data_IF_372354199959
#
_entry.id   IF_372354199959
#
_cell.length_a   1.000
_cell.length_b   1.000
_cell.length_c   1.000
_cell.angle_alpha   90.00
_cell.angle_beta   90.00
_cell.angle_gamma   90.00
#
_symmetry.space_group_name_H-M   'P 1'
#
loop_
_entity.id
_entity.type
_entity.pdbx_description
1 polymer ?
#
# COMPACT_ATOMS: atom_id res chain seq x y z
N UNK A 1 10.35 2.34 1.05
CA UNK A 1 11.11 1.29 2.42
C UNK A 1 12.09 0.37 1.99
N UNK A 2 13.55 0.99 1.96
CA UNK A 2 14.61 -0.18 1.89
C UNK A 2 14.95 -0.68 2.96
N UNK A 3 14.36 -2.27 2.60
CA UNK A 3 14.64 -2.96 4.07
C UNK A 3 16.49 -3.21 3.85
N UNK A 4 16.81 -3.26 4.74
CA UNK A 4 18.37 -3.49 5.25
C UNK A 4 18.55 -4.84 4.84
N UNK A 5 19.38 -5.00 4.19
CA UNK A 5 20.68 -6.49 4.06
C UNK A 5 20.36 -7.22 4.37
N UNK A 6 20.82 -6.85 6.11
CA UNK A 6 21.09 -7.83 7.42
C UNK A 6 19.51 -8.33 7.46
N UNK A 7 18.78 -7.51 7.60
CA UNK A 7 17.65 -7.67 8.14
C UNK A 7 16.77 -8.76 7.33
N UNK A 8 16.61 -8.41 5.55
CA UNK A 8 15.98 -9.46 4.48
C UNK A 8 17.39 -10.33 4.62
N UNK A 9 18.48 -11.21 4.87
CA UNK A 9 19.11 -12.26 5.18
C UNK A 9 18.28 -12.86 6.05
N UNK A 10 17.97 -12.18 7.16
CA UNK A 10 17.26 -12.81 8.30
C UNK A 10 16.04 -13.44 8.13
N UNK A 11 15.19 -12.85 7.82
CA UNK A 11 13.68 -12.92 6.85
C UNK A 11 14.02 -14.28 5.99
N UNK A 12 15.10 -14.17 5.11
CA UNK A 12 15.01 -14.91 4.29
C UNK A 12 15.56 -16.36 4.87
N UNK A 13 16.28 -16.51 5.89
CA UNK A 13 16.58 -17.75 6.61
C UNK A 13 15.89 -18.01 7.88
N UNK A 14 14.38 -17.40 8.20
CA UNK A 14 13.79 -17.73 9.30
C UNK A 14 12.79 -18.45 8.65
N UNK A 15 11.97 -17.76 7.61
CA UNK A 15 10.80 -18.14 7.06
C UNK A 15 10.90 -18.67 5.61
N UNK A 16 12.26 -19.15 5.31
CA UNK A 16 13.09 -19.93 4.06
C UNK A 16 11.42 -19.91 3.03
N UNK A 17 11.31 -18.77 2.48
CA UNK A 17 9.88 -18.28 1.68
C UNK A 17 10.48 -19.62 0.02
N UNK A 18 9.33 -20.14 -0.33
CA UNK A 18 9.45 -20.84 -1.79
C UNK A 18 9.54 -19.76 -3.00
N UNK A 19 9.17 -18.67 -2.84
CA UNK A 19 9.29 -17.92 -3.82
C UNK A 19 9.70 -16.31 -3.10
N UNK A 20 10.67 -15.30 -3.92
CA UNK A 20 10.93 -13.87 -3.39
C UNK A 20 10.40 -13.25 -4.99
N UNK A 21 10.30 -12.36 -4.88
CA UNK A 21 9.78 -11.32 -5.82
C UNK A 21 10.60 -10.14 -4.84
N UNK A 22 11.58 -9.65 -6.25
CA UNK A 22 12.18 -8.49 -5.36
C UNK A 22 12.93 -7.93 -6.93
N UNK A 23 13.46 -6.63 -6.62
CA UNK A 23 14.36 -5.61 -7.40
C UNK A 23 15.48 -6.75 -7.87
N UNK A 24 16.64 -6.12 -8.91
CA UNK A 24 17.28 -7.44 -9.83
C UNK A 24 18.33 -6.62 -8.67
N UNK A 25 19.51 -7.44 -8.56
CA UNK A 25 20.33 -7.19 -7.74
C UNK A 25 20.40 -7.31 -6.24
N UNK A 26 19.17 -7.15 -5.77
CA UNK A 26 18.43 -7.00 -3.91
C UNK A 26 18.91 -8.38 -3.37
N UNK A 27 18.93 -9.40 -4.11
CA UNK A 27 19.58 -10.64 -3.59
C UNK A 27 20.70 -11.08 -4.54
N UNK A 28 22.06 -10.96 -4.16
CA UNK A 28 22.63 -11.60 -4.47
C UNK A 28 22.94 -13.32 -5.28
N UNK A 29 23.07 -13.61 -5.86
CA UNK A 29 23.04 -14.97 -6.54
C UNK A 29 24.08 -16.42 -5.97
N UNK A 30 23.21 -16.95 -5.06
CA UNK A 30 23.30 -17.78 -4.46
C UNK A 30 22.74 -19.56 -4.91
N UNK A 31 22.93 -20.64 -4.40
CA UNK A 31 23.02 -21.87 -4.41
C UNK A 31 21.19 -22.19 -4.11
N UNK A 32 20.94 -21.35 -3.33
CA UNK A 32 19.44 -21.50 -2.66
C UNK A 32 17.99 -20.68 -3.36
N UNK A 33 18.35 -19.98 -4.50
CA UNK A 33 17.48 -19.25 -5.13
C UNK A 33 17.96 -19.22 -6.60
N UNK A 34 17.34 -19.62 -7.45
CA UNK A 34 17.44 -19.47 -8.82
C UNK A 34 16.02 -18.65 -9.47
N UNK A 35 16.95 -17.26 -10.15
CA UNK A 35 15.80 -16.47 -10.99
C UNK A 35 14.90 -17.49 -11.90
N UNK A 36 13.49 -17.42 -11.76
CA UNK A 36 12.64 -18.30 -13.05
C UNK A 36 11.56 -17.13 -13.81
N UNK A 37 11.73 -15.83 -13.36
CA UNK A 37 11.19 -14.75 -14.00
C UNK A 37 11.55 -13.76 -13.89
N UNK A 38 12.02 -12.89 -15.22
CA UNK A 38 12.43 -11.45 -15.10
C UNK A 38 11.46 -10.71 -15.94
N UNK A 39 11.07 -9.22 -15.08
CA UNK A 39 10.12 -8.32 -15.44
C UNK A 39 10.29 -6.88 -15.24
N UNK A 40 10.83 -6.34 -16.39
CA UNK A 40 11.57 -5.29 -15.98
C UNK A 40 12.77 -4.83 -15.13
N UNK A 41 12.76 -3.96 -13.93
CA UNK A 41 13.49 -4.18 -12.93
C UNK A 41 13.52 -4.92 -11.90
N UNK A 42 12.48 -5.97 -11.99
CA UNK A 42 12.41 -6.98 -11.10
C UNK A 42 12.86 -8.68 -11.45
N UNK A 43 12.91 -9.46 -9.95
CA UNK A 43 13.24 -10.99 -11.00
C UNK A 43 11.75 -11.69 -9.96
N UNK A 44 11.77 -12.55 -9.98
CA UNK A 44 11.10 -13.85 -9.44
C UNK A 44 11.86 -14.90 -9.10
N UNK A 45 12.10 -15.32 -7.74
CA UNK A 45 13.55 -16.40 -7.26
C UNK A 45 12.38 -17.47 -7.37
N UNK A 46 13.00 -18.65 -7.69
CA UNK A 46 12.40 -19.57 -6.98
C UNK A 46 13.42 -20.15 -5.45
N UNK A 47 13.10 -21.33 -4.84
CA UNK A 47 14.07 -21.41 -4.09
C UNK A 47 14.61 -22.82 -4.56
N UNK A 48 15.66 -23.53 -4.58
CA UNK A 48 15.85 -24.78 -5.34
C UNK A 48 15.78 -26.08 -4.67
N UNK A 49 15.88 -25.99 -3.43
CA UNK A 49 15.29 -26.88 -2.04
C UNK A 49 13.73 -26.80 -1.64
N UNK A 50 13.23 -27.67 -2.17
CA UNK A 50 11.96 -28.32 -1.93
C UNK A 50 11.64 -28.85 -0.50
N UNK A 51 12.35 -28.49 0.10
CA UNK A 51 12.01 -28.50 1.91
C UNK A 51 10.13 -28.02 1.98
N UNK A 52 8.85 -27.98 1.21
CA UNK A 52 7.86 -27.79 1.74
C UNK A 52 7.68 -27.50 3.45
N UNK A 53 7.94 -26.32 4.25
CA UNK A 53 7.62 -26.12 5.33
C UNK A 53 5.92 -26.04 5.27
N UNK A 54 4.90 -26.75 6.47
CA UNK A 54 4.01 -27.03 6.61
C UNK A 54 2.94 -25.52 7.20
N UNK A 55 2.76 -24.68 6.34
CA UNK A 55 2.36 -23.28 6.45
C UNK A 55 0.56 -23.70 7.31
N UNK A 56 0.10 -23.26 7.93
CA UNK A 56 -1.11 -23.20 8.34
C UNK A 56 -2.02 -23.09 7.66
N UNK A 57 -2.66 -23.29 7.27
CA UNK A 57 -4.02 -23.35 5.70
C UNK A 57 -4.60 -21.61 5.63
N UNK A 58 -5.11 -21.03 7.25
CA UNK A 58 -5.62 -20.14 7.59
C UNK A 58 -4.82 -19.05 6.94
N UNK A 59 -3.47 -19.01 6.81
CA UNK A 59 -3.04 -17.72 6.96
C UNK A 59 -2.65 -17.39 5.81
N UNK A 60 -2.74 -15.94 5.37
CA UNK A 60 -3.22 -15.45 4.56
C UNK A 60 -1.85 -14.17 4.07
N UNK A 61 -1.38 -13.83 5.23
CA UNK A 61 0.15 -12.74 5.08
C UNK A 61 0.42 -12.41 6.97
N UNK A 62 1.39 -12.26 6.55
CA UNK A 62 2.55 -12.05 8.12
C UNK A 62 3.08 -9.98 7.30
N UNK A 63 2.46 -9.53 7.86
CA UNK A 63 2.54 -7.87 8.10
C UNK A 63 3.62 -7.44 9.54
N UNK A 64 4.64 -6.84 8.69
CA UNK A 64 5.18 -6.12 9.66
C UNK A 64 5.24 -4.99 10.74
N UNK A 65 4.98 -5.25 11.72
CA UNK A 65 4.86 -3.99 12.65
C UNK A 65 6.01 -3.02 12.46
N UNK A 66 5.53 -1.83 12.96
CA UNK A 66 7.13 -0.47 13.06
C UNK A 66 7.52 -0.90 13.96
N UNK A 67 7.62 -1.68 14.39
CA UNK A 67 8.16 -2.04 16.30
C UNK A 67 9.63 -1.37 16.08
N UNK A 68 10.09 -0.93 16.75
CA UNK A 68 11.34 0.16 17.45
C UNK A 68 12.21 -1.09 18.00
N UNK A 69 12.13 -2.81 18.13
CA UNK A 69 12.90 -3.39 18.96
C UNK A 69 13.86 -4.30 18.19
N UNK A 70 14.21 -3.47 16.94
CA UNK A 70 15.14 -4.23 15.96
C UNK A 70 15.06 -5.73 15.58
N UNK A 71 13.88 -6.62 16.49
CA UNK A 71 13.56 -7.81 15.89
C UNK A 71 12.17 -7.29 14.95
N UNK A 72 11.86 -7.99 13.80
CA UNK A 72 10.70 -8.28 12.75
C UNK A 72 9.82 -9.18 13.30
N UNK A 73 8.99 -8.60 14.07
CA UNK A 73 7.58 -9.09 14.65
C UNK A 73 6.62 -9.15 13.53
N UNK A 74 5.84 -9.66 13.26
CA UNK A 74 5.00 -10.00 12.19
C UNK A 74 3.44 -10.60 12.86
N UNK A 75 2.79 -9.28 12.74
CA UNK A 75 1.40 -10.10 12.92
C UNK A 75 0.62 -11.26 11.77
N UNK A 76 0.28 -11.80 11.86
CA UNK A 76 -0.43 -12.94 11.40
C UNK A 76 -1.73 -12.46 10.90
N UNK A 77 -1.59 -12.89 10.10
CA UNK A 77 -3.17 -12.09 9.05
C UNK A 77 -4.12 -13.53 8.68
N UNK A 78 -5.45 -13.80 8.74
CA UNK A 78 -5.88 -15.26 8.04
C UNK A 78 -6.66 -14.72 6.90
N UNK A 79 -7.34 -15.79 5.75
CA UNK A 79 -8.26 -14.97 4.97
C UNK A 79 -9.25 -14.30 5.47
N UNK A 80 -9.83 -14.99 6.85
CA UNK A 80 -11.06 -14.23 7.38
C UNK A 80 -10.66 -12.83 8.01
N UNK A 81 -9.50 -12.81 8.78
CA UNK A 81 -9.35 -10.99 9.17
C UNK A 81 -9.42 -10.24 7.89
N UNK A 82 -8.66 -10.67 6.57
CA UNK A 82 -8.36 -9.90 5.68
C UNK A 82 -9.71 -9.81 4.67
N UNK A 83 -10.71 -10.73 4.48
CA UNK A 83 -12.03 -10.25 3.96
C UNK A 83 -13.01 -10.03 4.86
N UNK A 84 -13.39 -10.34 6.12
CA UNK A 84 -14.00 -9.64 7.27
C UNK A 84 -13.55 -8.07 7.27
N UNK A 85 -12.16 -7.52 7.51
CA UNK A 85 -11.64 -6.59 7.21
C UNK A 85 -12.23 -5.68 5.96
N UNK A 86 -11.96 -6.49 4.61
CA UNK A 86 -12.31 -5.11 3.48
C UNK A 86 -13.80 -5.23 3.57
N UNK A 87 -14.58 -6.10 3.77
CA UNK A 87 -16.15 -5.91 3.55
C UNK A 87 -16.75 -4.75 4.81
N UNK A 88 -15.92 -4.99 5.59
CA UNK A 88 -16.42 -4.50 6.64
C UNK A 88 -16.52 -2.59 6.76
N UNK A 89 -14.83 -2.14 5.79
CA UNK A 89 -14.68 -1.07 5.18
C UNK A 89 -15.43 -0.48 3.82
N UNK A 90 -15.42 -1.54 2.79
CA UNK A 90 -16.48 -1.46 1.83
C UNK A 90 -17.90 -0.63 2.44
N UNK A 91 -18.35 -1.43 2.99
CA UNK A 91 -19.78 -1.24 3.83
C UNK A 91 -19.52 -0.11 4.90
N UNK A 92 -19.06 0.47 5.26
CA UNK A 92 -18.68 2.22 6.26
C UNK A 92 -18.31 2.77 5.53
N UNK A 93 -17.53 2.66 4.30
CA UNK A 93 -16.85 3.87 3.58
C UNK A 93 -17.74 4.11 2.21
N UNK A 94 -18.65 2.82 1.71
CA UNK A 94 -20.11 2.68 0.39
C UNK A 94 -19.24 2.43 -0.57
N UNK A 95 -17.93 2.20 -0.60
CA UNK A 95 -16.81 1.59 -1.52
C UNK A 95 -17.50 0.94 -2.79
N UNK A 96 -17.74 1.52 -4.36
CA UNK A 96 -18.13 1.19 -5.04
C UNK A 96 -17.72 1.04 -6.49
N UNK A 97 -17.86 0.23 -7.34
CA UNK A 97 -17.28 -0.49 -8.78
C UNK A 97 -17.26 0.58 -9.33
N UNK A 98 -18.02 1.51 -9.49
CA UNK A 98 -17.10 3.06 -10.61
C UNK A 98 -16.35 3.98 -9.65
N UNK A 99 -16.18 3.67 -8.67
CA UNK A 99 -14.94 4.63 -7.62
C UNK A 99 -13.49 4.47 -8.45
N UNK A 100 -12.82 5.34 -8.51
CA UNK A 100 -11.36 5.42 -9.12
C UNK A 100 -10.52 5.65 -7.70
N UNK A 101 -9.60 5.00 -7.35
CA UNK A 101 -9.09 5.48 -6.42
C UNK A 101 -7.43 5.62 -6.94
N UNK A 102 -6.57 5.90 -6.05
CA UNK A 102 -4.68 6.18 -6.65
C UNK A 102 -4.01 5.29 -5.84
N UNK A 103 -3.03 4.73 -5.83
CA UNK A 103 -2.34 4.56 -4.96
C UNK A 103 -1.10 5.59 -4.05
N UNK A 104 -1.61 6.52 -3.03
CA UNK A 104 -0.49 7.41 -2.51
C UNK A 104 0.20 6.51 -1.56
N UNK A 105 0.29 5.31 -0.85
CA UNK A 105 0.67 4.67 0.14
C UNK A 105 0.97 3.14 -0.28
N UNK A 106 1.98 2.80 0.03
CA UNK A 106 2.54 1.67 -0.08
C UNK A 106 2.12 0.44 0.47
N UNK A 107 2.09 -0.96 -0.48
CA UNK A 107 1.40 -1.70 -0.28
C UNK A 107 1.74 -2.56 0.48
N UNK A 108 2.95 -2.61 1.27
CA UNK A 108 3.82 -3.33 2.18
C UNK A 108 3.19 -2.82 3.67
N UNK A 109 2.29 -1.41 3.42
CA UNK A 109 1.70 -1.08 4.68
C UNK A 109 -0.01 -1.35 4.78
N UNK A 110 -0.09 -1.49 6.04
CA UNK A 110 -1.46 -2.33 6.31
C UNK A 110 -2.34 -1.43 5.51
N UNK A 111 -2.63 0.07 5.75
CA UNK A 111 -3.54 0.53 5.18
C UNK A 111 -3.57 0.89 3.59
N UNK A 112 -2.09 0.75 3.00
CA UNK A 112 -2.43 1.07 1.37
C UNK A 112 -2.85 -0.65 0.68
N UNK A 113 -2.67 -1.34 1.49
CA UNK A 113 -3.01 -2.95 1.52
C UNK A 113 -4.90 -2.80 1.06
N UNK A 114 -4.97 -2.53 2.52
CA UNK A 114 -6.49 -2.02 2.59
C UNK A 114 -6.94 -1.44 1.34
N UNK A 115 -6.58 -0.48 1.33
CA UNK A 115 -7.21 0.76 -0.27
C UNK A 115 -7.29 -0.45 -1.48
N UNK A 116 -6.01 -1.37 -2.02
CA UNK A 116 -6.06 -1.88 -3.14
C UNK A 116 -7.08 -3.38 -2.53
N UNK A 117 -7.11 -4.22 -1.70
CA UNK A 117 -8.28 -4.48 -1.13
C UNK A 117 -9.65 -4.71 -1.64
N UNK A 118 -10.43 -2.99 -1.11
CA UNK A 118 -11.42 -3.14 -0.83
C UNK A 118 -11.70 -2.79 -2.21
N UNK A 119 -11.12 -1.40 -3.17
CA UNK A 119 -11.41 -1.71 -4.55
C UNK A 119 -11.32 -2.27 -5.54
N UNK A 120 -10.45 -3.65 -5.24
CA UNK A 120 -10.25 -4.41 -6.21
C UNK A 120 -11.83 -5.39 -5.71
N UNK A 121 -12.03 -5.73 -4.61
CA UNK A 121 -13.11 -6.53 -4.24
C UNK A 121 -14.71 -6.06 -4.55
N UNK A 122 -14.28 -4.72 -4.76
CA UNK A 122 -16.06 -4.54 -5.41
C UNK A 122 -15.40 -4.04 -6.96
N UNK A 123 -14.49 -4.60 -7.62
CA UNK A 123 -14.55 -4.25 -8.96
C UNK A 123 -13.90 -3.21 -9.67
N UNK A 124 -14.00 -2.25 -8.25
CA UNK A 124 -13.28 -0.56 -8.78
C UNK A 124 -12.07 -0.73 -9.06
N UNK A 125 -11.62 1.20 -9.98
CA UNK A 125 -10.52 0.94 -10.52
C UNK A 125 -9.54 1.74 -9.79
N UNK A 126 -8.44 1.29 -9.91
CA UNK A 126 -7.15 1.59 -8.97
C UNK A 126 -6.12 1.99 -10.39
N UNK A 127 -5.71 3.19 -9.86
CA UNK A 127 -4.48 4.06 -10.93
C UNK A 127 -3.19 3.91 -9.86
N UNK A 128 -2.40 3.29 -10.79
CA UNK A 128 -1.34 2.80 -10.01
C UNK A 128 0.06 4.02 -10.33
N UNK A 129 0.55 4.55 -9.28
CA UNK A 129 1.40 5.51 -9.70
C UNK A 129 2.02 5.38 -8.70
N UNK A 130 4.00 5.60 -9.27
CA UNK A 130 4.92 5.77 -8.14
C UNK A 130 5.26 7.36 -8.14
N UNK A 131 4.63 7.80 -8.71
CA UNK A 131 4.85 9.85 -8.47
C UNK A 131 4.85 10.13 -7.03
N UNK A 132 5.46 11.05 -6.50
CA UNK A 132 5.39 11.30 -5.29
C UNK A 132 3.91 12.11 -5.26
N UNK A 133 3.23 12.72 -4.15
CA UNK A 133 1.96 13.88 -4.16
C UNK A 133 3.05 15.26 -4.50
N UNK A 134 3.89 15.09 -4.16
CA UNK A 134 4.59 16.60 -4.60
C UNK A 134 4.77 16.82 -5.75
N UNK A 135 4.81 16.10 -6.73
CA UNK A 135 5.26 16.11 -8.13
C UNK A 135 3.90 16.23 -8.99
N UNK A 136 4.16 17.15 -9.79
CA UNK A 136 2.69 17.57 -10.83
C UNK A 136 2.41 16.41 -11.62
N UNK A 137 3.13 15.53 -11.46
CA UNK A 137 2.68 14.36 -12.89
C UNK A 137 1.93 13.39 -11.92
N UNK A 138 1.97 13.20 -10.52
CA UNK A 138 0.90 12.93 -9.74
C UNK A 138 -0.20 13.54 -9.35
N UNK A 139 -0.87 14.38 -9.78
CA UNK A 139 -2.17 15.60 -9.97
C UNK A 139 -2.74 15.51 -11.50
N UNK A 140 -1.61 15.51 -12.36
CA UNK A 140 -1.81 15.25 -14.00
C UNK A 140 -2.55 14.14 -13.44
N UNK A 141 -1.88 13.21 -13.32
CA UNK A 141 -2.56 11.61 -13.46
C UNK A 141 -3.43 11.10 -12.89
N UNK A 142 -3.95 12.02 -11.31
CA UNK A 142 -5.10 12.36 -10.39
C UNK A 142 -5.98 12.85 -11.58
N UNK A 143 -6.39 13.94 -12.04
CA UNK A 143 -7.16 14.28 -12.84
C UNK A 143 -7.87 13.75 -14.23
N UNK A 144 -6.80 13.06 -14.90
CA UNK A 144 -6.69 12.39 -16.04
C UNK A 144 -7.31 11.49 -16.06
N UNK A 145 -7.04 11.00 -14.72
CA UNK A 145 -8.03 9.60 -14.81
C UNK A 145 -9.56 9.62 -14.00
N UNK A 146 -9.79 10.58 -13.57
CA UNK A 146 -10.80 11.16 -12.73
C UNK A 146 -10.95 10.62 -11.74
N UNK A 147 -9.72 10.79 -10.62
CA UNK A 147 -9.63 10.12 -9.14
C UNK A 147 -10.76 10.85 -8.44
N UNK A 148 -11.79 10.12 -7.82
CA UNK A 148 -12.86 10.44 -7.16
C UNK A 148 -12.85 10.25 -5.46
N UNK A 149 -11.74 9.17 -5.16
CA UNK A 149 -11.91 8.99 -3.92
C UNK A 149 -9.83 8.87 -3.64
N UNK A 150 -9.39 9.62 -2.48
CA UNK A 150 -8.29 9.26 -1.94
C UNK A 150 -7.72 9.22 -0.38
N UNK A 151 -7.25 8.13 -0.13
CA UNK A 151 -5.92 7.55 0.86
C UNK A 151 -5.02 8.11 1.27
N UNK A 152 -4.96 8.86 2.54
CA UNK A 152 -3.72 9.25 3.20
C UNK A 152 -3.64 9.36 4.41
N UNK A 153 -2.30 9.55 4.82
CA UNK A 153 -1.99 9.49 6.02
C UNK A 153 -1.78 10.81 6.27
N UNK A 154 -1.71 11.60 8.34
CA UNK A 154 -1.58 12.58 7.97
C UNK A 154 -0.91 13.38 7.41
N UNK A 155 0.69 13.00 6.74
CA UNK A 155 1.39 13.84 6.08
C UNK A 155 1.00 14.02 4.94
N UNK A 156 0.66 12.84 4.02
CA UNK A 156 -0.19 13.33 2.90
C UNK A 156 -0.88 14.67 2.84
N UNK A 157 -2.00 14.74 3.72
CA UNK A 157 -2.87 15.95 3.88
C UNK A 157 -2.35 17.47 4.14
N UNK A 158 -1.03 17.48 4.95
CA UNK A 158 0.10 18.30 4.83
C UNK A 158 0.77 18.77 3.90
N UNK A 159 0.62 17.52 2.71
CA UNK A 159 0.90 18.39 1.66
C UNK A 159 0.06 18.68 0.74
N UNK A 160 -1.12 18.32 0.69
CA UNK A 160 -2.39 18.57 0.13
C UNK A 160 -2.84 19.81 0.76
N UNK A 161 -2.16 20.79 1.46
CA UNK A 161 -2.91 22.41 2.07
C UNK A 161 -1.83 22.83 1.60
N UNK A 162 -0.75 22.34 1.45
CA UNK A 162 0.40 23.20 0.93
C UNK A 162 0.48 23.53 -0.65
N UNK A 163 -0.18 22.56 -0.90
CA UNK A 163 -0.01 22.88 -2.59
C UNK A 163 -1.62 22.85 -3.15
N UNK A 164 -2.98 23.05 -2.26
CA UNK A 164 -4.02 23.29 -2.95
C UNK A 164 -3.94 24.81 -2.98
N UNK A 165 -3.18 25.45 -3.20
CA UNK A 165 -3.40 26.96 -3.70
C UNK A 165 -4.51 27.09 -4.49
N UNK A 166 -4.57 26.37 -5.79
CA UNK A 166 -5.26 26.13 -6.96
C UNK A 166 -6.49 25.58 -7.10
N UNK A 167 -6.85 25.06 -5.73
CA UNK A 167 -7.78 23.59 -5.48
C UNK A 167 -7.61 22.55 -5.65
N UNK A 168 -8.31 21.93 -4.97
CA UNK A 168 -8.16 20.02 -5.32
C UNK A 168 -8.97 19.39 -7.00
N UNK A 169 -8.74 18.44 -7.28
CA UNK A 169 -8.89 17.81 -8.68
C UNK A 169 -10.88 18.12 -8.47
N UNK A 170 -11.52 18.38 -9.49
CA UNK A 170 -13.03 18.75 -9.25
C UNK A 170 -13.71 17.01 -9.18
N UNK A 171 -12.96 16.16 -9.86
CA UNK A 171 -13.28 14.78 -9.49
C UNK A 171 -13.30 14.20 -8.36
N UNK A 172 -12.92 14.73 -7.22
CA UNK A 172 -12.35 14.29 -6.09
C UNK A 172 -13.50 14.56 -5.33
N UNK A 173 -14.98 13.29 -4.65
CA UNK A 173 -15.70 13.23 -3.99
C UNK A 173 -15.19 13.27 -2.40
N UNK A 174 -14.52 12.24 -1.97
CA UNK A 174 -14.09 11.96 -0.40
C UNK A 174 -12.74 11.61 -0.54
N UNK A 175 -12.23 11.77 0.72
CA UNK A 175 -11.34 11.24 1.49
C UNK A 175 -10.93 10.69 2.08
N UNK A 176 -10.41 9.65 2.90
CA UNK A 176 -9.97 8.91 4.10
C UNK A 176 -8.73 9.42 4.69
N UNK A 177 -8.73 9.21 5.65
CA UNK A 177 -8.05 9.52 6.64
C UNK A 177 -7.64 8.05 7.92
N UNK A 178 -6.12 7.61 7.99
CA UNK A 178 -5.94 6.42 8.93
C UNK A 178 -4.45 6.80 9.28
N UNK A 179 -3.67 5.90 9.98
CA UNK A 179 -2.34 5.60 10.40
C UNK A 179 -1.87 6.67 11.43
N UNK A 180 -2.34 7.70 12.10
CA UNK A 180 -2.04 8.44 12.92
C UNK A 180 -2.75 9.74 13.38
N UNK A 181 -2.81 10.26 14.23
CA UNK A 181 -3.61 11.72 14.49
C UNK A 181 -3.44 12.34 13.76
N UNK A 182 -4.50 13.42 13.30
CA UNK A 182 -4.77 14.71 12.37
C UNK A 182 -4.61 15.90 13.78
N UNK A 183 -4.05 16.50 13.37
CA UNK A 183 -4.32 17.92 14.33
C UNK A 183 -5.38 18.82 13.71
N UNK A 184 -6.58 19.09 14.93
CA UNK A 184 -7.28 20.11 14.57
C UNK A 184 -7.53 21.32 13.40
N UNK A 185 -6.35 21.95 13.43
CA UNK A 185 -5.89 22.77 12.77
C UNK A 185 -5.75 22.42 10.94
N UNK A 186 -5.39 21.62 10.97
CA UNK A 186 -4.79 20.99 9.75
C UNK A 186 -6.66 20.21 9.41
N UNK A 187 -7.58 19.85 9.95
CA UNK A 187 -8.56 19.34 9.76
C UNK A 187 -9.47 20.11 9.55
N UNK A 188 -9.65 21.54 9.79
CA UNK A 188 -10.26 22.48 9.61
C UNK A 188 -10.04 23.05 8.17
N UNK A 189 -8.32 23.14 7.92
CA UNK A 189 -7.77 23.84 6.73
C UNK A 189 -8.08 22.75 5.32
N UNK A 190 -8.46 21.47 5.91
CA UNK A 190 -8.81 20.76 4.65
C UNK A 190 -9.99 20.70 4.48
N UNK A 191 -10.87 20.69 5.48
CA UNK A 191 -12.81 20.62 5.59
C UNK A 191 -12.79 22.14 4.35
N UNK A 192 -11.88 23.44 4.63
CA UNK A 192 -12.37 24.47 4.11
C UNK A 192 -11.80 24.55 2.62
N UNK A 193 -10.27 23.51 2.44
CA UNK A 193 -10.08 23.71 0.71
C UNK A 193 -11.31 23.12 0.34
N UNK A 194 -11.94 21.07 0.99
CA UNK A 194 -12.88 20.88 0.29
C UNK A 194 -14.28 21.74 -0.32
N UNK A 195 -14.63 22.53 0.54
CA UNK A 195 -15.60 23.57 0.81
C UNK A 195 -15.54 24.73 -0.71
N UNK A 196 -14.26 24.98 -0.71
CA UNK A 196 -13.83 25.58 -2.02
C UNK A 196 -14.02 25.47 -3.11
N UNK A 197 -13.98 24.06 -3.19
CA UNK A 197 -14.02 22.98 -4.90
C UNK A 197 -15.31 22.59 -5.17
N UNK A 198 -16.33 22.79 -4.13
CA UNK A 198 -17.94 22.44 -4.92
C UNK A 198 -18.43 23.90 -5.16
#
# INVERSE_FOLDING_TARGET
FRINEIFLKRLIQIYKPSYIYCAKGKIKKNNLYNSILKYKSYNLLKRSNEEIEIINKDLMLLMSTSGTTGSPKFVRQSYLNVSSNTQNIIKYLKIKSKDITITSLPLTYVYGLSVINTHLFVGATIVLTNYSMVEKKFWDLFSTCKVNNFSGVPYNYSIIEKISKKGLPSSLEYTTQAGGKMNHVLIKNIINIYKKNK
#
